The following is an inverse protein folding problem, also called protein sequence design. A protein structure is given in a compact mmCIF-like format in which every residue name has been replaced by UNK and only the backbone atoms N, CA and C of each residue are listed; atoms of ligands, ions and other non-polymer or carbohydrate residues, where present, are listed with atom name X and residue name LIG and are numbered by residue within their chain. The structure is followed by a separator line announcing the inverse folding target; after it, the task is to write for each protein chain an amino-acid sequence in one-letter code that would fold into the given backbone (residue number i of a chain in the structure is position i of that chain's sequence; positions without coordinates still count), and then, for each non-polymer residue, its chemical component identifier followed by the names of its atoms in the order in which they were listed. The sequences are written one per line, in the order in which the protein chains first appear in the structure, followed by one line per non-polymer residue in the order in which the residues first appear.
data_IF_089194724259
#
_entry.id   IF_089194724259
#
_cell.length_a   1.000
_cell.length_b   1.000
_cell.length_c   1.000
_cell.angle_alpha   90.00
_cell.angle_beta   90.00
_cell.angle_gamma   90.00
#
_symmetry.space_group_name_H-M   'P 1'
#
loop_
_entity.id
_entity.type
_entity.pdbx_description
1 polymer ?
#
# COMPACT_ATOMS: atom_id res chain seq x y z
N UNK A 1 -34.01 67.19 -5.07
CA UNK A 1 -32.53 67.89 -5.52
C UNK A 1 -31.74 66.81 -5.80
N UNK A 2 -31.78 66.73 -7.41
CA UNK A 2 -31.15 67.35 -8.36
C UNK A 2 -29.63 66.19 -8.79
N UNK A 3 -29.90 65.46 -10.03
CA UNK A 3 -29.70 65.64 -11.22
C UNK A 3 -28.32 65.34 -11.30
N UNK A 4 -27.45 64.57 -12.31
CA UNK A 4 -28.29 64.46 -13.45
C UNK A 4 -26.81 64.28 -14.78
N UNK A 5 -26.98 63.07 -15.82
CA UNK A 5 -26.59 62.95 -16.74
C UNK A 5 -24.52 63.09 -16.81
N UNK A 6 -23.81 62.74 -17.73
CA UNK A 6 -24.38 62.29 -19.11
C UNK A 6 -23.49 61.65 -20.12
N UNK A 7 -23.74 60.09 -20.95
CA UNK A 7 -22.94 60.46 -22.06
C UNK A 7 -21.90 60.67 -22.37
N UNK A 8 -20.93 59.67 -23.37
CA UNK A 8 -19.86 59.10 -24.19
C UNK A 8 -19.77 59.83 -25.75
N UNK A 9 -19.20 59.42 -26.39
CA UNK A 9 -18.05 59.87 -27.13
C UNK A 9 -17.89 60.74 -28.14
N UNK A 10 -16.97 60.20 -29.79
CA UNK A 10 -15.66 59.96 -29.52
C UNK A 10 -14.83 60.79 -30.42
N UNK A 11 -13.30 60.53 -30.63
CA UNK A 11 -12.77 60.69 -32.05
C UNK A 11 -11.10 60.82 -32.29
N UNK A 12 -10.93 60.04 -33.45
CA UNK A 12 -9.88 59.40 -34.25
C UNK A 12 -8.66 61.08 -34.31
N UNK A 13 -7.27 60.18 -35.17
CA UNK A 13 -6.49 60.20 -35.82
C UNK A 13 -5.24 61.55 -35.73
N UNK A 14 -4.07 60.72 -36.86
CA UNK A 14 -3.20 61.52 -37.29
C UNK A 14 -1.61 60.64 -36.65
N UNK A 15 -0.79 59.62 -37.33
CA UNK A 15 -0.18 59.84 -38.86
C UNK A 15 1.39 60.99 -38.37
N UNK A 16 2.40 59.93 -38.95
CA UNK A 16 3.49 60.26 -39.36
C UNK A 16 4.34 59.31 -39.72
N UNK A 17 4.41 58.74 -41.50
CA UNK A 17 5.63 59.08 -42.28
C UNK A 17 6.71 58.70 -41.98
N UNK A 18 7.97 58.19 -42.87
CA UNK A 18 8.04 57.51 -44.19
C UNK A 18 9.61 57.61 -44.82
N UNK A 19 9.66 56.62 -45.91
CA UNK A 19 10.92 56.83 -46.43
C UNK A 19 11.75 55.23 -46.01
N UNK A 20 12.39 54.13 -46.56
CA UNK A 20 12.47 54.20 -48.34
C UNK A 20 14.51 54.26 -48.18
N UNK A 21 15.56 53.42 -48.75
CA UNK A 21 15.08 52.31 -49.88
C UNK A 21 16.38 51.25 -49.76
N UNK A 22 16.76 50.63 -50.54
CA UNK A 22 18.26 49.91 -51.27
C UNK A 22 18.52 48.97 -49.97
N UNK A 23 19.16 47.95 -51.16
CA UNK A 23 18.82 47.04 -52.60
C UNK A 23 19.30 45.51 -52.24
N UNK A 24 18.79 44.80 -53.67
CA UNK A 24 19.20 43.18 -53.40
C UNK A 24 20.64 42.66 -54.07
N UNK A 25 20.63 41.80 -55.01
CA UNK A 25 20.00 40.97 -55.31
C UNK A 25 20.29 39.16 -55.03
N UNK A 26 19.39 38.00 -55.71
CA UNK A 26 19.34 36.92 -56.12
C UNK A 26 19.61 35.65 -54.90
N UNK A 27 18.62 34.51 -55.82
CA UNK A 27 18.61 32.73 -55.64
C UNK A 27 16.97 32.62 -55.95
N UNK A 28 17.17 31.51 -56.69
CA UNK A 28 15.46 31.13 -56.66
C UNK A 28 15.72 30.21 -56.58
N UNK A 29 13.79 29.17 -55.84
CA UNK A 29 13.46 28.06 -56.74
C UNK A 29 12.81 27.74 -55.38
N UNK A 30 11.65 27.74 -55.07
CA UNK A 30 10.23 26.67 -56.00
C UNK A 30 10.28 25.28 -55.49
N UNK A 31 9.20 25.00 -54.88
CA UNK A 31 8.33 23.71 -55.64
C UNK A 31 7.20 24.00 -55.04
N UNK A 32 5.98 24.07 -55.08
CA UNK A 32 4.40 23.63 -54.97
C UNK A 32 3.65 23.01 -55.76
N UNK A 33 2.35 22.49 -55.12
CA UNK A 33 1.55 21.68 -56.07
C UNK A 33 2.03 20.07 -56.12
N UNK A 34 1.13 18.92 -55.54
CA UNK A 34 0.14 18.69 -56.20
C UNK A 34 -0.34 17.65 -55.22
N UNK A 35 -1.76 17.77 -54.81
CA UNK A 35 -2.86 16.68 -54.77
C UNK A 35 -3.71 16.06 -55.84
N UNK A 36 -3.64 15.03 -55.90
CA UNK A 36 -4.85 14.68 -57.33
C UNK A 36 -4.79 13.45 -56.75
N UNK A 37 -6.50 13.03 -56.54
CA UNK A 37 -7.21 11.97 -56.49
C UNK A 37 -7.83 11.17 -57.49
N UNK A 38 -7.44 10.05 -57.76
CA UNK A 38 -8.25 8.89 -58.56
C UNK A 38 -7.72 7.95 -59.60
N UNK A 39 -7.36 7.02 -59.32
CA UNK A 39 -7.60 6.24 -60.62
C UNK A 39 -7.35 4.49 -59.93
N UNK A 40 -8.15 3.70 -60.15
CA UNK A 40 -7.45 2.01 -59.92
C UNK A 40 -6.35 1.19 -60.51
N UNK A 41 -5.53 0.41 -60.24
CA UNK A 41 -5.42 -0.37 -61.29
C UNK A 41 -4.98 -1.34 -60.41
N UNK A 42 -5.06 -3.06 -60.75
CA UNK A 42 -4.95 -4.25 -59.86
C UNK A 42 -4.05 -4.85 -60.32
N UNK A 43 -3.46 -5.34 -59.57
CA UNK A 43 -2.84 -6.73 -59.67
C UNK A 43 -1.95 -7.15 -58.81
N UNK A 44 -2.23 -8.38 -57.93
CA UNK A 44 -1.78 -8.66 -56.54
C UNK A 44 -0.50 -9.72 -57.07
N UNK A 45 0.74 -9.56 -56.32
CA UNK A 45 1.40 -10.56 -56.03
C UNK A 45 2.39 -10.32 -54.74
N UNK A 46 2.88 -11.19 -53.84
CA UNK A 46 3.09 -11.29 -52.63
C UNK A 46 4.28 -10.51 -52.07
N UNK A 47 4.91 -9.59 -51.60
CA UNK A 47 6.24 -8.97 -50.90
C UNK A 47 6.75 -10.22 -50.07
N UNK A 48 7.64 -10.89 -50.77
CA UNK A 48 8.84 -12.29 -49.97
C UNK A 48 9.76 -11.10 -49.78
N UNK A 49 10.01 -10.59 -48.57
CA UNK A 49 11.00 -9.83 -47.93
C UNK A 49 12.29 -10.84 -48.15
N UNK A 50 13.54 -10.95 -49.14
CA UNK A 50 14.49 -11.19 -48.93
C UNK A 50 15.53 -10.27 -48.27
N UNK A 51 16.43 -10.71 -47.17
CA UNK A 51 17.27 -9.74 -46.10
C UNK A 51 18.52 -10.46 -46.99
N UNK A 52 19.57 -9.74 -47.50
CA UNK A 52 20.42 -9.64 -47.39
C UNK A 52 21.45 -8.56 -47.55
N UNK A 53 22.41 -8.15 -46.84
CA UNK A 53 23.39 -6.85 -47.13
C UNK A 53 24.64 -7.67 -47.04
N UNK A 54 25.33 -8.01 -48.63
CA UNK A 54 26.28 -8.16 -48.81
C UNK A 54 27.62 -7.28 -47.93
N UNK A 55 28.18 -7.44 -47.55
CA UNK A 55 29.86 -7.23 -47.19
C UNK A 55 30.18 -5.73 -48.10
N UNK A 56 30.81 -4.81 -47.66
CA UNK A 56 31.97 -4.53 -47.79
C UNK A 56 32.03 -2.69 -47.49
N UNK A 57 32.76 -2.76 -46.36
CA UNK A 57 33.08 -1.46 -45.16
C UNK A 57 32.99 -2.08 -43.58
N UNK A 58 33.87 -3.39 -43.49
CA UNK A 58 33.62 -3.57 -42.38
C UNK A 58 35.20 -3.67 -41.27
N UNK A 59 36.01 -2.51 -42.19
CA UNK A 59 37.57 -2.32 -41.65
C UNK A 59 37.89 -0.77 -41.65
N UNK A 60 37.16 -0.22 -40.70
CA UNK A 60 37.83 1.29 -39.62
C UNK A 60 37.01 1.25 -38.41
N UNK A 61 36.66 0.61 -37.69
CA UNK A 61 35.82 0.94 -36.38
C UNK A 61 35.57 -0.08 -35.09
N UNK A 62 36.80 -0.53 -34.94
CA UNK A 62 36.91 -1.36 -33.41
C UNK A 62 38.42 -0.82 -33.01
N UNK A 63 38.91 0.06 -32.72
CA UNK A 63 39.86 0.77 -32.12
C UNK A 63 39.36 1.47 -30.91
N UNK A 64 38.35 0.60 -29.48
CA UNK A 64 38.94 1.06 -28.26
C UNK A 64 37.45 0.16 -27.05
N UNK A 65 38.05 -1.00 -27.58
CA UNK A 65 37.66 -2.11 -25.93
C UNK A 65 38.73 -1.63 -25.23
N UNK A 66 38.65 -1.07 -23.64
CA UNK A 66 39.78 -1.60 -22.74
C UNK A 66 40.08 -2.68 -22.19
N UNK A 67 41.17 -3.13 -21.96
CA UNK A 67 41.84 -4.10 -21.30
C UNK A 67 41.05 -5.05 -20.57
N UNK A 68 40.64 -6.34 -20.64
CA UNK A 68 40.08 -7.30 -19.54
C UNK A 68 41.38 -7.24 -18.38
N UNK A 69 41.09 -6.89 -17.18
CA UNK A 69 41.68 -7.30 -16.44
C UNK A 69 42.16 -8.74 -16.18
N UNK A 70 42.83 -9.42 -16.23
CA UNK A 70 43.01 -11.21 -15.92
C UNK A 70 42.80 -10.66 -13.74
N UNK A 71 41.72 -10.84 -13.49
CA UNK A 71 42.04 -11.31 -11.95
C UNK A 71 42.44 -12.56 -11.53
N UNK A 72 43.15 -12.47 -10.84
CA UNK A 72 43.84 -14.21 -10.76
C UNK A 72 42.92 -14.60 -9.51
N UNK A 73 42.89 -15.91 -9.25
CA UNK A 73 42.22 -16.94 -8.44
C UNK A 73 42.40 -16.34 -6.82
N UNK A 74 42.39 -15.27 -6.45
CA UNK A 74 42.59 -15.07 -5.43
C UNK A 74 41.24 -14.28 -5.14
N UNK A 75 40.13 -13.94 -5.47
CA UNK A 75 39.00 -13.17 -5.08
C UNK A 75 37.67 -14.25 -4.81
N UNK A 76 37.91 -15.14 -4.51
CA UNK A 76 36.91 -16.67 -4.21
C UNK A 76 36.90 -17.27 -2.54
N UNK A 77 38.21 -16.42 -2.30
CA UNK A 77 38.11 -16.89 -0.40
C UNK A 77 38.58 -15.47 0.46
N UNK A 78 38.21 -14.32 -0.04
CA UNK A 78 38.67 -12.99 1.19
C UNK A 78 38.39 -13.52 2.43
N UNK A 79 36.98 -13.98 2.55
CA UNK A 79 36.69 -13.59 3.82
C UNK A 79 36.25 -15.42 4.62
N UNK A 80 36.63 -16.03 3.83
CA UNK A 80 36.61 -17.38 4.19
C UNK A 80 37.84 -17.71 5.36
N UNK A 81 38.73 -16.55 5.23
CA UNK A 81 40.37 -16.50 5.93
C UNK A 81 40.18 -16.31 7.12
N UNK A 82 39.61 -15.58 7.29
CA UNK A 82 38.96 -14.58 8.80
C UNK A 82 37.75 -15.85 9.40
N UNK A 83 36.84 -16.30 8.71
CA UNK A 83 36.12 -16.93 9.83
C UNK A 83 35.86 -18.44 10.11
N UNK A 84 37.12 -19.03 9.90
CA UNK A 84 37.40 -20.51 9.88
C UNK A 84 38.37 -19.84 11.38
N UNK A 85 39.65 -19.35 11.62
CA UNK A 85 40.49 -19.22 12.57
C UNK A 85 39.76 -18.43 14.01
N UNK A 86 38.71 -17.30 13.44
CA UNK A 86 37.55 -17.24 14.72
C UNK A 86 36.71 -17.51 15.00
N UNK A 87 36.35 -18.67 14.27
CA UNK A 87 35.56 -19.33 14.58
C UNK A 87 36.18 -20.80 15.72
N UNK A 88 36.95 -21.11 15.64
CA UNK A 88 38.12 -21.66 16.37
C UNK A 88 38.25 -21.30 17.64
N UNK A 89 38.74 -19.72 17.45
CA UNK A 89 38.82 -18.97 18.93
C UNK A 89 38.02 -18.77 19.71
N UNK A 90 36.39 -19.10 19.45
CA UNK A 90 35.16 -18.96 19.79
C UNK A 90 35.32 -20.64 20.19
N UNK A 91 35.50 -21.53 19.40
CA UNK A 91 34.91 -22.78 20.29
C UNK A 91 35.88 -22.84 21.42
N UNK A 92 37.13 -22.48 21.41
CA UNK A 92 37.88 -22.72 22.34
C UNK A 92 37.78 -21.97 23.85
N UNK A 93 37.27 -20.90 23.67
CA UNK A 93 36.80 -20.01 24.30
C UNK A 93 35.36 -20.79 25.07
N UNK A 94 34.66 -20.93 24.59
CA UNK A 94 33.21 -21.61 24.74
C UNK A 94 33.68 -23.29 25.96
N UNK A 95 34.61 -23.89 24.99
CA UNK A 95 35.36 -24.99 26.05
C UNK A 95 36.00 -24.09 27.18
N UNK A 96 36.46 -23.56 27.46
CA UNK A 96 37.23 -23.13 28.66
C UNK A 96 36.35 -22.82 29.49
N UNK A 97 35.21 -21.99 29.27
CA UNK A 97 34.39 -21.66 29.81
C UNK A 97 33.64 -22.40 30.45
N UNK A 98 33.24 -24.07 29.84
CA UNK A 98 32.90 -25.49 30.17
C UNK A 98 33.26 -26.03 31.04
N UNK A 99 34.80 -25.83 31.09
CA UNK A 99 35.99 -26.16 32.44
C UNK A 99 36.26 -25.44 33.85
N UNK A 100 35.69 -24.36 33.21
CA UNK A 100 36.21 -22.70 34.63
C UNK A 100 34.57 -23.28 35.58
N UNK A 101 33.69 -23.76 34.66
CA UNK A 101 32.54 -24.56 35.37
C UNK A 101 32.73 -25.33 36.35
N UNK A 102 32.96 -25.04 37.36
CA UNK A 102 33.42 -26.41 37.97
C UNK A 102 31.95 -26.80 38.41
N UNK A 103 31.99 -28.65 39.15
CA UNK A 103 30.20 -28.75 39.31
C UNK A 103 30.00 -28.27 40.40
N UNK A 104 28.15 -28.60 40.54
CA UNK A 104 27.25 -27.48 41.14
C UNK A 104 27.91 -28.00 42.65
N UNK A 105 28.04 -27.57 43.81
CA UNK A 105 28.43 -27.64 44.70
C UNK A 105 26.97 -27.69 45.63
N UNK A 106 26.53 -28.88 46.10
CA UNK A 106 25.82 -29.61 46.93
C UNK A 106 25.77 -28.65 48.15
N UNK A 107 25.28 -27.53 48.66
CA UNK A 107 24.93 -26.84 49.87
C UNK A 107 23.98 -27.80 50.73
N UNK A 108 24.95 -28.39 51.56
CA UNK A 108 25.18 -29.40 52.61
C UNK A 108 23.99 -28.34 53.77
N UNK A 109 22.94 -29.23 54.31
CA UNK A 109 21.91 -28.89 55.96
C UNK A 109 22.89 -28.30 57.17
N UNK A 110 22.12 -27.47 57.36
CA UNK A 110 22.68 -27.50 59.03
C UNK A 110 21.28 -26.73 59.52
N UNK A 111 20.95 -27.10 60.78
CA UNK A 111 19.96 -28.26 61.42
C UNK A 111 18.59 -27.06 61.99
N UNK A 112 17.46 -28.07 61.81
CA UNK A 112 16.16 -27.38 62.28
C UNK A 112 16.47 -27.32 63.98
N UNK A 113 15.84 -26.00 64.37
CA UNK A 113 14.73 -25.74 65.13
C UNK A 113 13.78 -25.51 64.86
N UNK A 114 12.48 -25.87 65.38
CA UNK A 114 10.97 -26.50 64.82
C UNK A 114 10.12 -25.22 65.74
N UNK A 115 8.90 -25.31 64.96
CA UNK A 115 7.74 -25.26 65.31
C UNK A 115 6.44 -25.89 64.64
N UNK A 116 5.90 -26.75 65.19
CA UNK A 116 4.85 -27.17 64.52
C UNK A 116 3.40 -26.71 64.44
N UNK A 117 2.76 -27.39 63.92
CA UNK A 117 1.22 -27.51 63.47
C UNK A 117 1.06 -26.38 61.72
N UNK A 118 0.40 -27.73 60.65
CA UNK A 118 -0.48 -28.47 61.14
C UNK A 118 -1.55 -28.90 59.75
N UNK A 119 -1.47 -30.29 58.97
CA UNK A 119 -2.29 -30.28 57.93
C UNK A 119 -2.57 -30.74 56.73
N UNK A 120 -2.59 -32.26 56.59
CA UNK A 120 -3.21 -32.51 54.84
C UNK A 120 -2.31 -32.58 53.76
N UNK A 121 -2.16 -33.41 53.01
CA UNK A 121 -1.78 -33.92 51.78
C UNK A 121 -1.98 -33.20 50.58
N UNK A 122 -2.16 -32.81 49.48
CA UNK A 122 -2.25 -33.32 48.17
C UNK A 122 -1.32 -32.86 47.39
N UNK A 123 -1.35 -33.21 46.32
CA UNK A 123 -0.50 -33.62 44.90
C UNK A 123 0.19 -32.79 44.20
N UNK A 124 1.09 -32.57 43.72
CA UNK A 124 1.80 -31.06 42.48
C UNK A 124 1.40 -31.75 41.20
N UNK A 125 0.55 -31.10 40.33
CA UNK A 125 0.63 -31.36 39.43
C UNK A 125 1.38 -30.10 38.54
N UNK A 126 2.27 -30.32 38.36
CA UNK A 126 3.27 -29.38 37.55
C UNK A 126 2.27 -29.02 35.83
N UNK A 127 1.83 -27.53 36.16
CA UNK A 127 1.75 -27.05 34.59
C UNK A 127 2.49 -25.83 34.67
N UNK A 128 3.09 -26.14 33.35
CA UNK A 128 3.76 -24.74 33.34
C UNK A 128 2.94 -23.57 32.74
N UNK A 129 2.75 -22.83 33.91
CA UNK A 129 2.09 -21.48 33.65
C UNK A 129 2.50 -20.81 32.68
N UNK A 130 2.15 -20.77 31.47
CA UNK A 130 2.73 -19.73 30.74
C UNK A 130 1.66 -18.31 30.64
N UNK A 131 2.64 -17.82 31.16
CA UNK A 131 1.98 -16.49 31.65
C UNK A 131 2.13 -15.21 30.58
N UNK A 132 1.08 -15.41 29.67
CA UNK A 132 1.02 -14.87 28.61
C UNK A 132 1.10 -13.19 29.38
N UNK A 133 1.67 -12.20 29.28
CA UNK A 133 1.92 -10.88 29.82
C UNK A 133 0.46 -10.16 29.20
N UNK A 134 -0.51 -9.31 29.53
CA UNK A 134 -1.30 -8.71 29.40
C UNK A 134 -0.84 -8.03 28.20
N UNK A 135 -1.05 -7.93 27.32
CA UNK A 135 -1.12 -6.73 26.35
C UNK A 135 -1.94 -5.76 26.75
N UNK A 136 -0.91 -4.93 27.18
CA UNK A 136 -2.22 -3.48 28.01
C UNK A 136 -2.68 -2.88 26.56
N UNK A 137 -3.74 -2.59 26.64
CA UNK A 137 -4.48 -1.79 25.83
C UNK A 137 -4.06 -0.41 26.21
N UNK A 138 -3.78 0.33 24.82
CA UNK A 138 -3.09 1.81 25.26
C UNK A 138 -4.61 2.66 25.34
N UNK A 139 -4.50 3.33 26.42
CA UNK A 139 -5.32 4.68 26.78
C UNK A 139 -5.36 5.92 26.12
N UNK A 140 -4.98 5.27 24.40
CA UNK A 140 -5.30 6.38 23.16
C UNK A 140 -6.66 7.32 23.28
N UNK A 141 -7.32 8.15 24.25
CA UNK A 141 -8.68 8.56 23.67
C UNK A 141 -8.47 9.89 22.71
N UNK A 142 -8.94 9.04 21.46
CA UNK A 142 -8.81 9.53 20.16
C UNK A 142 -10.49 9.79 20.12
N UNK A 143 -10.81 11.03 20.19
CA UNK A 143 -12.38 11.34 19.82
C UNK A 143 -13.25 10.97 18.73
N UNK A 144 -12.30 10.65 17.33
CA UNK A 144 -13.17 10.08 16.73
C UNK A 144 -12.61 8.73 16.45
N UNK A 145 -11.88 8.24 17.02
CA UNK A 145 -11.85 6.83 16.86
C UNK A 145 -13.18 5.45 17.28
N UNK A 146 -14.01 6.38 17.76
CA UNK A 146 -15.05 5.41 18.60
C UNK A 146 -15.93 5.12 17.49
N UNK A 147 -16.29 3.66 17.28
CA UNK A 147 -17.33 3.55 16.12
C UNK A 147 -19.04 3.91 16.53
N UNK A 148 -19.13 4.72 15.37
CA UNK A 148 -20.00 5.69 15.08
C UNK A 148 -21.32 4.98 15.60
N UNK A 149 -22.63 5.39 16.38
CA UNK A 149 -23.61 4.57 16.49
C UNK A 149 -24.20 4.16 15.30
N UNK A 150 -25.35 3.20 15.47
CA UNK A 150 -26.11 2.27 14.15
C UNK A 150 -26.72 1.42 14.45
N UNK A 151 -27.32 0.66 13.02
CA UNK A 151 -27.89 -0.67 13.24
C UNK A 151 -26.69 -1.45 13.99
N UNK A 152 -27.23 -2.73 14.28
CA UNK A 152 -26.67 -3.71 14.86
C UNK A 152 -26.01 -4.88 13.90
N UNK A 153 -24.61 -5.48 14.11
CA UNK A 153 -24.05 -6.30 13.20
C UNK A 153 -24.06 -7.74 13.73
N UNK A 154 -23.58 -8.83 13.25
CA UNK A 154 -22.95 -9.65 13.39
C UNK A 154 -21.51 -9.74 14.16
N UNK A 155 -21.56 -9.95 15.87
CA UNK A 155 -20.16 -9.66 16.16
C UNK A 155 -19.53 -10.67 16.44
N UNK A 156 -19.74 -12.45 15.71
CA UNK A 156 -19.11 -13.29 16.01
C UNK A 156 -19.08 -14.07 14.76
N UNK A 157 -18.63 -14.91 13.98
CA UNK A 157 -18.18 -15.41 13.46
C UNK A 157 -17.65 -16.62 13.40
N UNK A 158 -17.56 -18.31 12.76
CA UNK A 158 -16.56 -19.76 13.07
C UNK A 158 -15.69 -19.34 12.18
N UNK A 159 -14.40 -18.37 12.08
CA UNK A 159 -13.32 -18.03 11.66
C UNK A 159 -13.35 -18.76 9.80
N UNK A 160 -14.37 -18.99 9.17
CA UNK A 160 -14.22 -19.66 8.51
C UNK A 160 -14.52 -18.68 6.95
N UNK A 161 -14.69 -18.92 5.89
CA UNK A 161 -14.53 -17.69 4.68
C UNK A 161 -15.01 -19.00 2.92
N UNK A 162 -16.47 -17.77 2.75
CA UNK A 162 -16.35 -18.12 1.69
C UNK A 162 -16.39 -17.03 1.01
N UNK A 163 -15.80 -17.55 -0.52
CA UNK A 163 -15.52 -17.21 -1.43
C UNK A 163 -16.75 -16.75 -2.48
N UNK A 164 -16.46 -15.42 -2.54
CA UNK A 164 -17.55 -14.74 -3.55
C UNK A 164 -16.99 -14.84 -4.99
N UNK A 165 -17.89 -15.75 -5.78
CA UNK A 165 -16.92 -16.37 -7.01
C UNK A 165 -16.84 -15.16 -7.85
N UNK A 166 -16.20 -14.94 -8.89
CA UNK A 166 -15.97 -14.10 -9.51
C UNK A 166 -14.41 -13.96 -10.67
N UNK A 167 -14.27 -13.33 -12.07
CA UNK A 167 -13.08 -13.19 -12.44
C UNK A 167 -13.35 -11.63 -13.24
N UNK A 168 -12.56 -11.12 -13.56
CA UNK A 168 -12.61 -10.09 -14.58
C UNK A 168 -11.36 -9.57 -15.47
N UNK A 169 -11.47 -8.90 -16.07
CA UNK A 169 -10.18 -8.24 -17.04
C UNK A 169 -9.23 -7.80 -16.12
N UNK A 170 -7.89 -7.64 -16.87
CA UNK A 170 -6.99 -7.35 -15.96
C UNK A 170 -7.35 -5.90 -16.16
N UNK A 171 -7.33 -4.84 -14.89
CA UNK A 171 -7.38 -3.08 -14.94
C UNK A 171 -5.78 -3.22 -14.44
N UNK A 172 -5.64 -1.47 -15.55
CA UNK A 172 -4.15 -1.04 -15.08
C UNK A 172 -3.08 -1.60 -16.21
N UNK A 173 -2.25 -0.90 -16.20
CA UNK A 173 -1.13 -1.41 -16.99
C UNK A 173 -0.53 -2.56 -16.43
N UNK A 174 -0.14 -1.86 -15.21
CA UNK A 174 0.79 -3.27 -14.69
C UNK A 174 2.37 -3.60 -14.89
N UNK A 175 2.94 -2.40 -14.99
CA UNK A 175 4.26 -2.46 -16.49
C UNK A 175 4.89 -3.26 -15.30
N UNK A 176 5.10 -3.32 -14.01
CA UNK A 176 5.54 -3.77 -12.61
C UNK A 176 5.13 -5.12 -12.08
N UNK A 177 3.77 -4.64 -11.43
CA UNK A 177 3.54 -6.16 -11.28
C UNK A 177 1.69 -6.07 -11.47
N UNK A 178 0.98 -7.29 -11.58
CA UNK A 178 -0.28 -7.56 -11.74
C UNK A 178 -0.70 -8.46 -10.47
N UNK A 179 -1.44 -7.48 -9.23
CA UNK A 179 -1.99 -8.33 -8.35
C UNK A 179 -3.53 -8.94 -8.29
N UNK A 180 -3.23 -10.33 -8.55
CA UNK A 180 -4.93 -11.06 -8.80
C UNK A 180 -5.02 -10.81 -7.37
N UNK A 181 -6.57 -10.76 -7.30
CA UNK A 181 -7.48 -10.94 -5.94
C UNK A 181 -8.46 -11.63 -5.74
N UNK A 182 -9.35 -12.52 -5.09
CA UNK A 182 -10.27 -12.49 -4.23
C UNK A 182 -11.10 -11.54 -3.44
N UNK A 183 -12.20 -12.25 -3.37
CA UNK A 183 -13.03 -11.63 -2.11
C UNK A 183 -13.87 -12.83 -1.66
N UNK A 184 -13.71 -12.74 -0.36
CA UNK A 184 -14.33 -13.40 0.24
C UNK A 184 -15.13 -12.79 1.62
N UNK A 185 -15.99 -13.77 2.28
CA UNK A 185 -16.99 -13.06 3.61
C UNK A 185 -16.73 -14.25 4.41
N UNK A 186 -16.51 -13.96 5.89
CA UNK A 186 -16.60 -14.62 6.95
C UNK A 186 -18.16 -15.27 7.03
N UNK A 187 -18.03 -16.36 7.26
CA UNK A 187 -19.43 -17.39 7.26
C UNK A 187 -20.26 -16.73 8.62
N UNK A 188 -21.73 -16.96 8.31
CA UNK A 188 -22.66 -16.29 9.63
C UNK A 188 -22.56 -14.64 9.68
N UNK A 189 -21.72 -14.41 8.77
CA UNK A 189 -21.95 -12.44 8.33
C UNK A 189 -23.26 -12.54 7.16
N UNK A 190 -24.38 -11.99 7.98
CA UNK A 190 -25.67 -12.17 7.29
C UNK A 190 -25.85 -11.31 6.03
N UNK A 191 -26.35 -11.25 5.05
CA UNK A 191 -26.87 -10.42 4.05
C UNK A 191 -27.37 -8.97 4.35
N UNK A 192 -27.87 -8.86 5.32
CA UNK A 192 -28.36 -7.21 5.93
C UNK A 192 -26.93 -6.95 6.38
N UNK A 193 -26.34 -7.05 7.16
CA UNK A 193 -24.37 -7.10 7.32
C UNK A 193 -24.08 -6.36 6.48
N UNK A 194 -23.98 -7.36 5.40
CA UNK A 194 -23.14 -6.90 4.47
C UNK A 194 -23.68 -5.36 3.03
N UNK A 195 -25.26 -5.33 3.66
CA UNK A 195 -25.72 -4.22 2.90
C UNK A 195 -26.66 -4.46 1.72
N UNK A 196 -27.02 -5.90 0.91
CA UNK A 196 -27.71 -6.49 -0.03
C UNK A 196 -26.67 -7.47 -0.27
N UNK A 197 -26.29 -8.80 0.48
CA UNK A 197 -25.81 -10.11 -0.01
C UNK A 197 -24.15 -9.58 -0.28
N UNK A 198 -23.65 -11.05 -0.43
CA UNK A 198 -22.43 -11.50 -0.98
C UNK A 198 -21.92 -10.31 -2.72
N UNK A 199 -22.54 -10.16 -3.25
CA UNK A 199 -22.53 -9.15 -4.79
C UNK A 199 -22.41 -7.76 -4.38
N UNK A 200 -23.10 -6.88 -3.23
CA UNK A 200 -22.93 -6.22 -3.07
C UNK A 200 -21.84 -5.14 -2.48
N UNK A 201 -21.08 -6.28 -1.69
CA UNK A 201 -19.53 -6.50 -1.11
C UNK A 201 -18.33 -6.29 -2.27
N UNK A 202 -19.06 -7.84 -3.09
CA UNK A 202 -17.58 -7.83 -4.57
C UNK A 202 -17.73 -6.88 -5.14
N UNK A 203 -19.49 -6.61 -5.50
CA UNK A 203 -19.15 -5.24 -6.73
C UNK A 203 -18.23 -3.70 -5.89
N UNK A 204 -18.88 -3.57 -4.47
CA UNK A 204 -18.09 -2.17 -4.06
C UNK A 204 -16.26 -2.44 -4.08
N UNK A 205 -16.04 -3.59 -4.02
CA UNK A 205 -14.30 -4.11 -4.19
C UNK A 205 -13.51 -3.77 -5.16
N UNK A 206 -14.65 -4.45 -6.06
CA UNK A 206 -13.74 -4.55 -7.90
C UNK A 206 -14.34 -3.07 -8.27
N UNK A 207 -15.17 -2.46 -8.26
CA UNK A 207 -15.59 -0.90 -8.50
C UNK A 207 -14.40 0.03 -8.04
N UNK A 208 -13.82 -0.06 -6.70
CA UNK A 208 -12.80 0.67 -5.98
C UNK A 208 -11.66 0.78 -6.94
N UNK A 209 -11.09 -0.89 -6.87
CA UNK A 209 -10.05 -1.39 -7.39
C UNK A 209 -9.79 -1.42 -8.98
N UNK A 210 -11.12 -0.88 -9.78
CA UNK A 210 -11.05 -0.69 -10.97
C UNK A 210 -11.43 0.93 -11.03
N UNK A 211 -11.34 1.71 -10.09
CA UNK A 211 -11.69 3.15 -10.31
C UNK A 211 -10.48 4.04 -10.65
N UNK A 212 -10.44 4.75 -11.53
CA UNK A 212 -8.84 5.67 -12.33
C UNK A 212 -8.28 6.38 -11.30
N UNK A 213 -9.08 6.98 -10.17
CA UNK A 213 -8.52 7.34 -8.68
C UNK A 213 -7.79 6.24 -7.70
N UNK A 214 -8.12 5.40 -8.30
CA UNK A 214 -7.73 3.93 -7.31
C UNK A 214 -5.89 3.73 -7.53
N UNK A 215 -5.55 2.35 -7.22
CA UNK A 215 -3.72 2.56 -7.47
C UNK A 215 -3.88 2.15 -8.86
N UNK A 216 -4.74 1.62 -9.41
CA UNK A 216 -4.12 1.55 -11.52
C UNK A 216 -4.00 2.67 -11.90
N UNK A 217 -3.71 3.76 -11.30
CA UNK A 217 -3.44 5.23 -11.60
C UNK A 217 -2.01 4.96 -11.79
N UNK A 218 -1.63 4.65 -11.23
CA UNK A 218 -0.26 4.08 -11.30
C UNK A 218 -0.02 3.37 -11.86
N UNK A 219 0.66 3.14 -13.24
CA UNK A 219 1.27 2.50 -14.68
C UNK A 219 1.88 1.21 -14.08
N UNK A 220 2.58 1.12 -12.94
CA UNK A 220 3.55 0.06 -12.36
C UNK A 220 2.40 -0.90 -11.64
N UNK A 221 1.00 -0.82 -11.40
CA UNK A 221 -0.02 -1.38 -10.53
C UNK A 221 -0.57 -1.95 -11.84
N UNK A 222 -1.26 -3.15 -11.50
CA UNK A 222 -2.66 -3.84 -12.22
C UNK A 222 -2.93 -4.44 -11.13
N UNK A 223 -4.69 -4.77 -11.06
CA UNK A 223 -5.69 -5.80 -10.67
C UNK A 223 -5.88 -6.76 -11.30
N UNK A 224 -6.55 -7.54 -10.82
CA UNK A 224 -7.50 -8.57 -11.52
C UNK A 224 -8.27 -9.51 -10.63
N UNK A 225 -9.34 -9.64 -10.44
CA UNK A 225 -10.45 -10.54 -9.74
C UNK A 225 -9.75 -11.58 -10.29
N UNK A 226 -10.06 -13.03 -9.51
CA UNK A 226 -9.82 -14.26 -9.68
C UNK A 226 -10.54 -15.24 -8.50
N UNK A 227 -11.08 -15.84 -8.82
CA UNK A 227 -11.62 -16.82 -8.00
C UNK A 227 -10.75 -17.80 -6.77
N UNK A 228 -9.81 -18.31 -7.93
CA UNK A 228 -8.99 -19.38 -7.36
C UNK A 228 -7.51 -18.82 -7.61
N UNK A 229 -6.67 -19.39 -6.33
CA UNK A 229 -4.98 -19.07 -5.80
C UNK A 229 -4.72 -17.44 -5.81
N UNK A 230 -5.45 -16.57 -5.71
CA UNK A 230 -5.25 -14.82 -5.59
C UNK A 230 -3.95 -14.94 -4.65
N UNK A 231 -2.91 -14.14 -5.20
CA UNK A 231 -1.88 -13.26 -3.89
C UNK A 231 -2.54 -12.34 -3.33
N UNK A 232 -3.71 -11.61 -3.40
CA UNK A 232 -4.63 -10.76 -2.27
C UNK A 232 -5.74 -11.47 -1.92
N UNK A 233 -6.22 -11.83 -1.07
CA UNK A 233 -7.08 -11.98 -0.03
C UNK A 233 -8.35 -11.10 0.01
N UNK A 234 -9.13 -10.43 -0.04
CA UNK A 234 -9.98 -9.57 0.68
C UNK A 234 -11.20 -10.07 1.23
N UNK A 235 -11.35 -9.79 2.27
CA UNK A 235 -12.35 -10.19 3.30
C UNK A 235 -13.05 -9.62 4.22
N UNK A 236 -14.34 -9.76 4.42
CA UNK A 236 -15.27 -8.85 4.98
C UNK A 236 -15.44 -9.78 6.86
N UNK A 237 -15.05 -9.66 7.37
CA UNK A 237 -14.41 -10.31 8.68
C UNK A 237 -15.08 -9.79 9.82
N UNK A 238 -15.99 -10.29 10.97
CA UNK A 238 -16.43 -10.06 11.98
C UNK A 238 -15.34 -9.61 13.24
N UNK A 239 -15.98 -8.44 13.91
CA UNK A 239 -15.67 -8.11 15.14
C UNK A 239 -14.28 -9.17 15.67
N UNK A 240 -15.00 -9.94 16.41
CA UNK A 240 -14.29 -11.31 17.23
C UNK A 240 -13.13 -11.82 16.51
N UNK A 241 -13.15 -11.99 15.09
CA UNK A 241 -12.23 -12.76 14.12
C UNK A 241 -11.31 -11.58 13.75
N UNK A 242 -11.54 -10.19 13.71
CA UNK A 242 -11.01 -9.32 13.18
C UNK A 242 -9.62 -8.73 14.45
N UNK A 243 -10.30 -9.24 15.62
CA UNK A 243 -9.34 -9.02 16.78
C UNK A 243 -8.56 -9.90 17.01
N UNK A 244 -8.66 -11.80 16.78
CA UNK A 244 -7.64 -12.54 16.79
C UNK A 244 -6.85 -12.36 15.53
N UNK A 245 -7.03 -12.16 14.43
CA UNK A 245 -6.30 -11.88 13.59
C UNK A 245 -5.30 -10.79 13.44
N UNK A 246 -6.13 -9.46 13.27
CA UNK A 246 -5.06 -8.29 13.53
C UNK A 246 -4.28 -7.82 15.25
N UNK A 247 -4.80 -8.23 16.06
CA UNK A 247 -4.51 -8.22 17.61
C UNK A 247 -5.75 -7.40 18.05
N UNK A 248 -5.09 -6.82 19.46
CA UNK A 248 -6.32 -6.34 19.84
C UNK A 248 -5.21 -4.51 20.46
N UNK A 249 -3.51 -4.62 19.98
CA UNK A 249 -3.20 -3.68 20.88
C UNK A 249 -4.16 -2.31 20.59
N UNK A 250 -4.85 -1.99 19.81
CA UNK A 250 -5.57 -0.82 19.66
C UNK A 250 -6.57 -1.22 20.06
N UNK A 251 -7.83 -0.65 20.79
CA UNK A 251 -8.82 -1.04 21.65
C UNK A 251 -9.70 -0.03 20.92
N UNK A 252 -9.91 -0.08 19.56
CA UNK A 252 -10.84 0.65 18.43
C UNK A 252 -11.10 -0.58 17.49
N UNK A 253 -12.46 -0.90 16.80
CA UNK A 253 -12.35 -2.13 16.32
C UNK A 253 -11.38 -0.80 14.66
N UNK A 254 -11.05 -2.06 14.06
CA UNK A 254 -9.86 -1.60 12.80
C UNK A 254 -9.91 -2.68 11.97
N UNK A 255 -9.55 -2.42 10.71
CA UNK A 255 -9.46 -3.52 9.42
C UNK A 255 -7.76 -3.66 9.66
N UNK A 256 -6.70 -4.76 9.06
CA UNK A 256 -5.67 -4.71 8.77
C UNK A 256 -5.46 -5.35 7.15
N UNK A 257 -3.82 -5.88 7.22
CA UNK A 257 -3.17 -6.14 6.18
C UNK A 257 -2.78 -7.37 6.86
N UNK A 258 -3.13 -9.12 6.88
CA UNK A 258 -2.06 -9.65 7.08
C UNK A 258 -0.99 -10.48 5.92
N UNK A 259 0.66 -10.03 5.96
CA UNK A 259 1.37 -10.66 4.83
C UNK A 259 1.54 -11.35 4.74
N UNK A 260 1.44 -12.30 5.40
CA UNK A 260 2.18 -13.83 5.57
C UNK A 260 1.12 -14.71 4.84
N UNK A 261 -0.50 -14.40 5.41
CA UNK A 261 -1.54 -14.94 4.37
C UNK A 261 -1.90 -14.09 3.29
N UNK A 262 -1.55 -13.39 2.65
CA UNK A 262 -1.83 -12.46 1.80
C UNK A 262 -3.16 -11.92 1.98
N UNK A 263 -3.78 -11.51 3.13
CA UNK A 263 -5.09 -11.43 3.42
C UNK A 263 -5.08 -9.58 4.19
N UNK A 264 -6.23 -9.61 2.98
CA UNK A 264 -6.69 -7.97 3.52
C UNK A 264 -8.32 -8.13 4.04
N UNK A 265 -8.25 -7.64 5.47
CA UNK A 265 -9.16 -8.25 6.88
C UNK A 265 -9.83 -6.86 6.41
N UNK A 266 -10.71 -6.58 5.84
CA UNK A 266 -12.49 -5.46 6.58
C UNK A 266 -13.28 -5.93 7.42
N UNK A 267 -12.83 -4.83 8.38
CA UNK A 267 -13.96 -5.25 9.98
C UNK A 267 -14.79 -4.79 9.52
N UNK A 268 -16.11 -5.67 9.83
CA UNK A 268 -17.43 -5.60 9.81
C UNK A 268 -18.14 -4.58 10.56
N UNK A 269 -17.82 -4.24 11.77
CA UNK A 269 -18.33 -2.56 12.98
C UNK A 269 -18.15 -1.70 11.74
N UNK A 270 -16.68 -1.67 11.68
CA UNK A 270 -16.77 -0.39 10.91
C UNK A 270 -17.34 -0.36 9.10
N UNK A 271 -17.45 -1.64 8.59
CA UNK A 271 -18.06 -1.91 7.41
C UNK A 271 -19.52 -1.57 7.46
N UNK A 272 -20.65 -1.68 8.84
CA UNK A 272 -21.78 -1.46 9.03
C UNK A 272 -21.95 0.05 9.51
N UNK A 273 -21.31 0.86 9.95
CA UNK A 273 -21.16 1.89 11.18
C UNK A 273 -20.51 3.13 10.57
N UNK A 274 -19.08 2.87 9.38
CA UNK A 274 -18.54 3.78 9.35
C UNK A 274 -16.85 4.32 10.26
N UNK A 275 -16.62 5.49 10.23
CA UNK A 275 -15.65 6.51 10.87
C UNK A 275 -16.60 7.66 10.91
N UNK A 276 -15.85 8.69 12.61
CA UNK A 276 -16.82 9.70 12.57
C UNK A 276 -16.05 10.68 12.18
N UNK A 277 -15.02 10.11 11.33
CA UNK A 277 -13.84 11.21 10.74
C UNK A 277 -14.78 11.40 9.01
N UNK A 278 -15.67 10.65 8.89
CA UNK A 278 -16.12 10.48 7.73
C UNK A 278 -17.63 10.97 7.57
N UNK A 279 -18.08 12.00 8.71
CA UNK A 279 -19.40 12.69 8.63
C UNK A 279 -20.53 11.92 8.68
N UNK A 280 -20.51 10.29 8.64
CA UNK A 280 -22.29 10.21 8.45
C UNK A 280 -21.38 9.28 6.92
N UNK A 281 -20.82 9.42 6.02
CA UNK A 281 -20.65 9.31 4.53
C UNK A 281 -19.70 8.08 4.57
N UNK A 282 -20.78 6.69 5.04
CA UNK A 282 -20.25 5.11 4.80
C UNK A 282 -19.88 4.75 3.81
N UNK A 283 -20.46 5.80 2.87
CA UNK A 283 -19.80 5.05 1.15
C UNK A 283 -18.91 5.48 0.96
N UNK A 284 -18.11 6.77 0.56
CA UNK A 284 -16.90 7.12 1.19
C UNK A 284 -15.86 6.48 2.05
N UNK A 285 -16.48 6.11 3.56
CA UNK A 285 -15.45 5.29 4.55
C UNK A 285 -15.26 4.11 3.42
N UNK A 286 -16.17 3.40 2.76
CA UNK A 286 -16.00 1.86 2.54
C UNK A 286 -14.62 1.59 1.56
N UNK A 287 -14.83 2.63 0.33
CA UNK A 287 -14.01 3.02 -0.57
C UNK A 287 -12.68 3.08 0.18
N UNK A 288 -12.91 4.02 1.12
CA UNK A 288 -11.11 4.50 1.79
C UNK A 288 -10.78 2.83 2.12
N UNK A 289 -11.17 2.60 3.52
CA UNK A 289 -11.11 1.20 4.00
C UNK A 289 -10.56 0.17 3.12
N UNK A 290 -11.07 -0.05 1.92
CA UNK A 290 -10.60 -1.12 0.88
C UNK A 290 -9.19 -0.55 0.46
N UNK A 291 -9.12 0.68 -0.30
CA UNK A 291 -7.85 1.21 -0.80
C UNK A 291 -6.51 1.39 0.19
N UNK A 292 -7.25 1.32 0.94
CA UNK A 292 -5.95 1.99 2.33
C UNK A 292 -5.67 0.57 2.53
N UNK A 293 -6.21 -0.80 3.22
CA UNK A 293 -5.95 -1.82 3.71
C UNK A 293 -4.95 -2.83 1.94
N UNK A 294 -5.58 -2.59 0.65
CA UNK A 294 -5.07 -3.04 -0.23
C UNK A 294 -3.64 -2.39 -0.81
N UNK A 295 -3.40 -0.89 -0.19
CA UNK A 295 -2.66 -0.20 -0.47
C UNK A 295 -1.31 -0.73 0.54
N UNK A 296 -1.88 -1.42 1.69
CA UNK A 296 -0.93 -2.16 2.45
C UNK A 296 -0.33 -3.40 1.56
N UNK A 297 -1.08 -4.20 1.18
CA UNK A 297 -0.77 -5.57 0.00
C UNK A 297 -0.07 -5.00 -0.72
N UNK A 298 0.00 -3.62 -1.23
CA UNK A 298 0.88 -3.36 -2.72
C UNK A 298 2.12 -2.72 -2.00
N UNK A 299 2.44 -2.96 -0.53
CA UNK A 299 3.73 -2.26 0.15
C UNK A 299 3.86 -0.91 0.40
N UNK A 300 2.42 -0.01 0.42
CA UNK A 300 2.52 0.94 0.96
C UNK A 300 2.65 0.96 2.81
N UNK A 301 3.81 1.98 3.41
CA UNK A 301 3.15 2.52 4.38
C UNK A 301 2.00 3.17 5.05
N UNK A 302 1.76 4.08 6.48
CA UNK A 302 0.74 4.92 6.76
C UNK A 302 2.05 6.25 6.09
N UNK A 303 0.65 7.35 6.41
CA UNK A 303 1.16 8.62 5.63
C UNK A 303 0.37 10.02 5.97
N UNK A 304 1.11 11.03 6.85
CA UNK A 304 0.44 11.73 7.50
C UNK A 304 -0.20 12.75 6.75
N UNK A 305 -0.48 13.65 7.37
CA UNK A 305 -1.22 15.03 6.14
C UNK A 305 0.20 15.93 6.08
N UNK A 306 0.31 16.11 4.94
CA UNK A 306 1.05 16.90 3.94
C UNK A 306 1.11 18.62 4.32
N UNK A 307 -0.05 18.61 4.71
CA UNK A 307 -0.58 20.09 4.76
C UNK A 307 -1.43 20.30 5.47
N UNK A 308 -2.11 21.00 5.90
CA UNK A 308 -3.73 21.54 6.99
C UNK A 308 -4.82 21.69 5.48
N UNK A 309 -6.06 21.49 6.15
CA UNK A 309 -7.56 21.76 5.06
C UNK A 309 -6.87 20.34 3.39
N UNK A 310 -6.11 19.88 3.09
CA UNK A 310 -5.86 19.40 1.99
C UNK A 310 -6.32 18.34 2.25
N UNK A 311 -6.69 17.47 1.06
CA UNK A 311 -7.05 16.03 1.24
C UNK A 311 -6.21 15.22 2.14
N UNK A 312 -6.23 14.23 3.23
CA UNK A 312 -5.73 13.42 3.55
C UNK A 312 -4.86 11.93 2.48
N UNK A 313 -3.81 11.56 2.63
CA UNK A 313 -3.08 10.62 1.50
C UNK A 313 -3.88 9.15 2.39
N UNK A 314 -4.19 8.45 1.17
CA UNK A 314 -5.15 7.49 1.20
C UNK A 314 -4.70 6.72 2.47
N UNK A 315 -3.20 6.43 2.50
CA UNK A 315 -2.57 5.92 3.56
C UNK A 315 -2.68 6.29 4.75
N UNK A 316 -3.22 7.46 5.10
CA UNK A 316 -3.36 7.72 6.53
C UNK A 316 -4.86 6.86 7.14
N UNK A 317 -4.07 6.80 8.43
CA UNK A 317 -5.39 5.89 9.42
C UNK A 317 -6.53 6.60 9.75
N UNK A 318 -7.00 7.35 8.56
CA UNK A 318 -8.56 8.08 8.65
C UNK A 318 -9.64 7.47 9.46
N UNK A 319 -9.69 6.20 9.96
CA UNK A 319 -10.45 5.32 10.26
C UNK A 319 -10.91 5.76 12.00
N UNK A 320 -9.30 6.51 12.52
CA UNK A 320 -9.18 7.17 13.62
C UNK A 320 -9.19 8.65 13.46
N UNK A 321 -9.27 9.52 12.64
CA UNK A 321 -9.32 10.91 12.32
C UNK A 321 -8.32 11.49 11.34
N UNK A 322 -8.64 12.47 10.96
CA UNK A 322 -7.40 13.22 10.06
C UNK A 322 -6.27 14.61 10.73
N UNK A 323 -6.77 14.04 11.61
CA UNK A 323 -5.54 14.80 12.69
C UNK A 323 -4.46 13.70 12.90
N UNK A 324 -3.00 14.65 12.48
CA UNK A 324 -1.73 13.90 12.41
C UNK A 324 -1.19 13.41 14.03
N UNK A 325 -1.92 14.15 15.18
CA UNK A 325 -1.69 14.07 15.99
C UNK A 325 -2.16 12.49 16.84
N UNK A 326 -3.88 12.48 16.41
CA UNK A 326 -4.89 11.20 16.31
C UNK A 326 -3.70 10.10 16.09
N UNK A 327 -2.91 10.11 14.85
CA UNK A 327 -2.82 9.19 13.79
C UNK A 327 -1.39 8.46 14.72
N UNK A 328 -0.20 9.41 15.26
CA UNK A 328 1.06 9.56 15.99
C UNK A 328 0.40 8.76 17.22
N UNK A 329 0.02 9.05 17.69
CA UNK A 329 -0.48 8.48 19.10
C UNK A 329 -0.86 7.33 19.25
N UNK A 330 -1.58 6.21 18.05
CA UNK A 330 -1.76 5.65 17.88
C UNK A 330 -0.56 4.41 17.22
N UNK A 331 0.72 5.30 16.73
CA UNK A 331 1.87 4.57 16.25
C UNK A 331 2.73 4.60 17.45
N UNK A 332 2.93 5.52 18.39
CA UNK A 332 3.44 5.09 19.93
C UNK A 332 2.99 4.08 20.19
N UNK A 333 1.26 3.88 20.62
CA UNK A 333 0.67 2.64 21.11
C UNK A 333 1.38 1.39 20.77
N UNK A 334 2.00 1.64 19.45
CA UNK A 334 2.02 -0.18 19.35
C UNK A 334 4.04 -0.38 18.92
N UNK A 335 3.90 -1.36 20.22
CA UNK A 335 5.59 -1.10 20.13
C UNK A 335 6.07 -1.89 19.10
N UNK A 336 7.42 -1.36 18.78
CA UNK A 336 8.19 -1.63 17.70
C UNK A 336 7.57 -0.96 16.65
N UNK A 337 6.68 -0.23 16.57
CA UNK A 337 6.18 0.14 14.62
C UNK A 337 6.95 1.70 14.77
N UNK A 338 7.77 1.62 13.86
CA UNK A 338 8.12 2.88 13.14
C UNK A 338 7.88 3.55 12.10
N UNK A 339 6.70 3.91 12.57
CA UNK A 339 5.44 4.32 11.59
C UNK A 339 5.54 5.98 11.74
N UNK A 340 5.74 6.47 10.51
CA UNK A 340 6.43 8.10 10.15
C UNK A 340 5.76 8.80 10.32
N UNK A 341 4.13 8.91 10.80
CA UNK A 341 3.63 10.22 11.71
C UNK A 341 3.60 11.19 12.67
N UNK A 342 4.42 12.32 12.01
CA UNK A 342 4.40 13.30 12.95
C UNK A 342 3.31 13.76 14.18
N UNK A 343 3.49 14.05 14.83
CA UNK A 343 2.61 14.77 15.80
C UNK A 343 2.33 16.21 15.72
N UNK A 344 2.30 16.63 14.35
CA UNK A 344 3.14 18.17 14.24
C UNK A 344 1.38 18.95 13.76
N UNK A 345 0.12 18.57 14.74
CA UNK A 345 -0.73 19.37 14.70
C UNK A 345 -1.63 19.23 13.10
N UNK A 346 -1.52 19.08 12.50
CA UNK A 346 -2.00 19.16 10.68
C UNK A 346 -3.29 18.44 10.56
N UNK A 347 -4.03 18.91 10.00
CA UNK A 347 -5.65 18.34 10.15
C UNK A 347 -6.32 18.71 8.59
N UNK A 348 -6.46 16.88 8.42
CA UNK A 348 -6.58 17.01 6.49
C UNK A 348 -8.11 16.61 6.56
N UNK A 349 -8.68 17.16 5.31
CA UNK A 349 -10.37 16.65 5.03
C UNK A 349 -10.12 14.71 4.88
N UNK A 350 -11.43 14.07 4.95
CA UNK A 350 -11.04 12.86 4.16
C UNK A 350 -10.82 12.88 2.82
N UNK A 351 -10.37 11.26 2.41
CA UNK A 351 -10.39 11.00 1.30
C UNK A 351 -10.36 9.94 0.91
N UNK A 352 -11.02 8.96 -0.17
CA UNK A 352 -10.92 7.61 -0.02
C UNK A 352 -9.72 7.19 -1.22
N UNK A 353 -9.17 8.05 -1.80
CA UNK A 353 -8.32 7.41 -3.24
C UNK A 353 -7.01 7.73 -3.31
N UNK A 354 -6.20 7.29 -3.75
CA UNK A 354 -4.35 7.54 -3.83
C UNK A 354 -4.76 8.24 -4.45
N UNK A 355 -5.40 9.03 -5.90
CA UNK A 355 -5.47 10.06 -7.01
C UNK A 355 -6.74 10.49 -6.90
N UNK A 356 -7.00 11.10 -6.10
CA UNK A 356 -8.25 11.59 -6.29
C UNK A 356 -8.52 11.99 -7.28
N UNK A 357 -7.47 12.98 -8.20
CA UNK A 357 -7.55 13.86 -9.74
C UNK A 357 -7.10 13.02 -10.59
N UNK A 358 -7.28 11.18 -10.63
CA UNK A 358 -7.54 10.27 -11.32
C UNK A 358 -8.39 10.09 -12.51
N UNK A 359 -8.45 10.26 -13.50
CA UNK A 359 -9.19 10.29 -14.65
C UNK A 359 -8.89 9.09 -15.79
N UNK A 360 -10.20 8.78 -16.28
CA UNK A 360 -10.48 7.30 -17.40
C UNK A 360 -9.41 7.68 -18.26
N UNK A 361 -8.90 6.43 -19.06
CA UNK A 361 -7.66 6.90 -19.90
C UNK A 361 -8.97 7.46 -21.08
N UNK A 362 -8.01 8.63 -21.85
CA UNK A 362 -8.74 9.04 -23.02
C UNK A 362 -9.30 10.56 -22.81
N UNK A 363 -9.48 10.82 -21.00
CA UNK A 363 -10.29 12.05 -21.13
C UNK A 363 -9.72 13.56 -20.37
#
# INVERSE_FOLDING_TARGET
MTQGGDVSPPKKSRSGASRAAARGPHGRRADDDRYQRGTRRASGEPLAAAWNPDAENAEESYRRIPPVRKRGILAVYGWRLYAIPILLVITALVLWDTTQAGPPTETQAAPNKAAAIGGSNEVPTDTPDATEKPVTPIDAKIPTADLPPGRDFTQAGPETFRVVPGSGPKVGQGTQKTYTYSIEIENGVTTTDVGGGDDAFAGLVDTTLADPRGWTSDPRIAVQRVTDKPVVRISLTTPETTHKLCGRTIPYESSCRLSRDGRVVINLARWVRGALAFNGDIGLYRVYAINHEVGHAFGRGHEGCAQSDGLAPVMMQQTFGVNNNYVAQLNDAVPGTRDPVKADGKVCKTNPYPNPQGKPPGS
#
